data_IF_432176821543
#
_entry.id   IF_432176821543
#
_cell.length_a   1.000
_cell.length_b   1.000
_cell.length_c   1.000
_cell.angle_alpha   90.00
_cell.angle_beta   90.00
_cell.angle_gamma   90.00
#
_symmetry.space_group_name_H-M   'P 1'
#
loop_
_entity.id
_entity.type
_entity.pdbx_description
1 polymer ?
#
# COMPACT_ATOMS: atom_id res chain seq x y z
N UNK A 1 -10.16 -8.50 -31.27
CA UNK A 1 -9.43 -7.55 -30.38
C UNK A 1 -8.13 -7.41 -30.34
N UNK A 2 -7.68 -6.21 -30.04
CA UNK A 2 -5.83 -6.39 -29.65
C UNK A 2 -6.10 -6.11 -28.32
N UNK A 3 -5.16 -6.61 -27.92
CA UNK A 3 -4.45 -6.74 -26.32
C UNK A 3 -3.82 -5.27 -25.99
N UNK A 4 -4.89 -4.62 -25.17
CA UNK A 4 -4.31 -2.97 -24.94
C UNK A 4 -3.92 -2.88 -23.69
N UNK A 5 -2.45 -2.37 -23.76
CA UNK A 5 -2.19 -1.71 -22.30
C UNK A 5 -2.12 -0.25 -21.73
N UNK A 6 -2.30 0.15 -21.04
CA UNK A 6 -2.85 0.83 -20.41
C UNK A 6 -1.91 1.49 -19.10
N UNK A 7 -1.96 3.15 -18.57
CA UNK A 7 -1.07 3.41 -17.66
C UNK A 7 -0.34 4.67 -17.61
N UNK A 8 0.01 4.68 -16.72
CA UNK A 8 1.03 5.92 -16.48
C UNK A 8 2.47 5.42 -15.70
N UNK A 9 2.90 6.03 -15.77
CA UNK A 9 4.50 5.77 -14.85
C UNK A 9 5.12 6.90 -14.76
N UNK A 10 5.76 8.07 -13.31
CA UNK A 10 6.29 8.69 -12.82
C UNK A 10 7.36 8.03 -12.48
N UNK A 11 8.37 8.86 -12.69
CA UNK A 11 9.97 8.86 -12.84
C UNK A 11 10.57 10.25 -11.85
N UNK A 12 10.04 9.88 -10.40
CA UNK A 12 11.30 10.98 -10.42
C UNK A 12 12.85 10.80 -9.33
N UNK A 13 14.04 12.09 -9.45
CA UNK A 13 15.10 11.90 -9.02
C UNK A 13 15.69 12.92 -8.84
N UNK A 14 16.28 13.05 -7.43
CA UNK A 14 16.93 14.01 -7.18
C UNK A 14 18.00 14.05 -6.28
N UNK A 15 18.86 15.19 -6.98
CA UNK A 15 20.55 14.82 -6.69
C UNK A 15 21.00 15.94 -5.50
N UNK A 16 20.47 16.23 -4.53
CA UNK A 16 20.98 17.23 -3.70
C UNK A 16 22.14 16.98 -2.61
N UNK A 17 21.38 16.69 -1.49
CA UNK A 17 22.33 16.01 -0.30
C UNK A 17 22.50 14.78 -0.26
N UNK A 18 21.35 13.72 -0.61
CA UNK A 18 20.80 12.47 -0.65
C UNK A 18 20.55 12.48 -2.16
N UNK A 19 20.69 10.90 -2.35
CA UNK A 19 19.91 10.55 -3.64
C UNK A 19 18.62 10.05 -3.36
N UNK A 20 17.80 10.65 -3.65
CA UNK A 20 16.17 10.82 -3.47
C UNK A 20 15.81 10.20 -4.99
N UNK A 21 14.80 9.70 -4.73
CA UNK A 21 13.88 8.32 -6.24
C UNK A 21 12.41 8.36 -5.48
N UNK A 22 11.68 8.27 -6.44
CA UNK A 22 10.14 7.96 -6.78
C UNK A 22 9.67 7.57 -8.05
N UNK A 23 9.49 6.28 -7.99
CA UNK A 23 9.31 5.53 -9.04
C UNK A 23 7.56 5.05 -8.84
N UNK A 24 6.98 5.35 -9.85
CA UNK A 24 5.84 4.80 -9.93
C UNK A 24 5.24 4.19 -10.91
N UNK A 25 4.39 3.11 -10.71
CA UNK A 25 3.74 2.76 -12.23
C UNK A 25 2.16 1.98 -11.84
N UNK A 26 1.86 2.34 -12.91
CA UNK A 26 -0.13 1.46 -12.75
C UNK A 26 0.02 1.17 -14.31
N UNK A 27 -0.03 0.11 -14.24
CA UNK A 27 -0.16 -0.48 -15.65
C UNK A 27 -1.31 -1.84 -15.80
N UNK A 28 -2.10 -1.46 -16.69
CA UNK A 28 -3.37 -2.23 -16.96
C UNK A 28 -3.20 -2.97 -18.11
N UNK A 29 -4.10 -4.44 -18.28
CA UNK A 29 -4.41 -4.87 -19.31
C UNK A 29 -5.40 -5.36 -19.36
N UNK A 30 -6.14 -5.44 -20.38
CA UNK A 30 -7.51 -5.78 -20.96
C UNK A 30 -7.61 -6.75 -21.91
N UNK A 31 -7.75 -7.96 -21.75
CA UNK A 31 -8.20 -9.02 -22.68
C UNK A 31 -9.65 -9.76 -22.24
N UNK A 32 -9.40 -10.70 -23.48
CA UNK A 32 -10.63 -11.42 -23.01
C UNK A 32 -11.24 -12.50 -22.01
N UNK A 33 -9.80 -13.07 -21.85
CA UNK A 33 -9.63 -14.23 -21.29
C UNK A 33 -9.38 -13.96 -20.03
N UNK A 34 -8.12 -12.93 -20.10
CA UNK A 34 -7.63 -12.25 -18.52
C UNK A 34 -7.22 -10.86 -18.54
N UNK A 35 -7.55 -10.24 -17.16
CA UNK A 35 -7.45 -8.71 -17.11
C UNK A 35 -5.62 -8.85 -15.95
N UNK A 36 -5.20 -7.69 -16.64
CA UNK A 36 -4.03 -7.61 -15.38
C UNK A 36 -3.64 -6.24 -14.78
N UNK A 37 -3.95 -6.05 -13.56
CA UNK A 37 -3.20 -4.61 -13.51
C UNK A 37 -2.26 -5.04 -12.07
N UNK A 38 -1.54 -4.23 -12.42
CA UNK A 38 0.02 -3.95 -11.92
C UNK A 38 0.32 -2.96 -11.41
N UNK A 39 0.50 -2.62 -10.12
CA UNK A 39 1.06 -1.20 -9.52
C UNK A 39 2.34 -1.47 -8.80
N UNK A 40 2.87 -0.54 -8.84
CA UNK A 40 4.15 -0.27 -8.20
C UNK A 40 4.73 1.29 -7.49
N UNK A 41 5.60 1.08 -6.48
CA UNK A 41 5.65 2.11 -5.87
C UNK A 41 6.68 1.97 -5.45
N UNK A 42 7.87 2.44 -5.41
CA UNK A 42 9.49 2.51 -4.91
C UNK A 42 9.90 3.73 -4.43
N UNK A 43 9.77 4.50 -3.86
CA UNK A 43 10.36 5.81 -3.15
C UNK A 43 10.95 5.68 -1.71
N UNK A 44 11.63 6.85 -2.24
CA UNK A 44 12.64 6.96 -0.65
C UNK A 44 12.42 8.45 -0.39
N UNK A 45 11.24 9.44 -0.46
CA UNK A 45 10.74 10.77 -0.46
C UNK A 45 9.65 11.23 0.62
N UNK A 46 9.67 10.11 1.38
CA UNK A 46 8.81 10.52 2.19
C UNK A 46 7.01 9.92 2.32
N UNK A 47 6.49 9.44 1.01
CA UNK A 47 5.28 8.86 0.75
C UNK A 47 5.06 7.68 1.21
N UNK A 48 3.95 7.10 1.43
CA UNK A 48 3.65 5.81 1.71
C UNK A 48 2.96 5.69 0.57
N UNK A 49 4.08 3.77 0.43
CA UNK A 49 3.86 3.87 -0.90
C UNK A 49 3.21 2.64 -0.75
N UNK A 50 1.70 2.53 -0.10
CA UNK A 50 0.31 1.70 0.20
C UNK A 50 -0.89 2.55 -0.13
N UNK A 51 -0.27 3.96 -0.05
CA UNK A 51 -1.91 4.46 -0.33
C UNK A 51 -2.96 3.95 -0.90
N UNK A 52 -1.97 4.16 -2.19
CA UNK A 52 -3.03 3.26 -3.74
C UNK A 52 -3.40 1.66 -3.67
N UNK A 53 -3.09 1.07 -3.24
CA UNK A 53 -3.38 -0.30 -2.60
C UNK A 53 -4.68 -0.42 -1.49
N UNK A 54 -5.24 0.92 -0.49
CA UNK A 54 -6.08 0.49 -0.15
C UNK A 54 -7.27 0.39 -1.03
N UNK A 55 -7.52 1.48 -2.23
CA UNK A 55 -8.67 1.66 -2.97
C UNK A 55 -8.78 0.50 -3.95
N UNK A 56 -7.43 -0.63 -3.66
CA UNK A 56 -7.72 -1.82 -4.69
C UNK A 56 -8.20 -3.07 -3.94
N UNK A 57 -7.67 -3.02 -2.49
CA UNK A 57 -8.23 -4.04 -2.05
C UNK A 57 -9.56 -3.78 -1.44
N UNK A 58 -9.94 -2.91 -1.16
CA UNK A 58 -12.07 -1.95 -1.25
C UNK A 58 -11.55 -1.09 -2.43
N UNK A 59 -12.45 -1.85 -3.33
CA UNK A 59 -13.03 -1.16 -4.37
C UNK A 59 -13.92 -0.37 -3.52
N UNK A 60 -14.16 1.10 -3.72
CA UNK A 60 -15.73 1.43 -3.26
C UNK A 60 -16.67 1.29 -4.35
N UNK A 61 -17.33 0.13 -3.88
CA UNK A 61 -18.88 -0.13 -4.70
C UNK A 61 -19.98 0.12 -3.63
N UNK A 62 -20.90 0.89 -3.90
CA UNK A 62 -21.93 1.45 -2.72
C UNK A 62 -22.86 0.82 -3.34
N UNK A 63 -22.90 0.03 -4.03
CA UNK A 63 -23.87 -0.72 -4.45
C UNK A 63 -23.85 -2.35 -4.27
N UNK A 64 -22.35 -3.21 -4.03
CA UNK A 64 -22.46 -4.22 -3.07
C UNK A 64 -22.65 -4.59 -1.85
N UNK A 65 -23.47 -5.50 -1.47
CA UNK A 65 -23.44 -5.93 -0.03
C UNK A 65 -21.99 -6.40 -0.15
N UNK A 66 -21.88 -5.76 1.55
CA UNK A 66 -20.72 -6.42 2.19
C UNK A 66 -20.46 -8.46 2.22
N UNK A 67 -19.51 -8.99 1.32
CA UNK A 67 -19.76 -10.00 1.52
C UNK A 67 -19.05 -10.50 3.21
N UNK A 68 -19.62 -11.70 3.38
CA UNK A 68 -19.19 -12.23 4.60
C UNK A 68 -17.57 -12.25 4.37
N UNK A 69 -16.29 -11.65 5.61
CA UNK A 69 -15.61 -11.53 5.33
C UNK A 69 -14.61 -10.44 5.03
N UNK A 70 -14.89 -9.52 4.50
CA UNK A 70 -14.69 -8.29 4.08
C UNK A 70 -14.54 -7.34 5.30
N UNK A 71 -14.61 -7.81 6.56
CA UNK A 71 -14.54 -7.04 8.10
C UNK A 71 -12.90 -6.40 8.35
N UNK A 72 -11.97 -7.31 7.79
CA UNK A 72 -10.92 -6.96 7.31
C UNK A 72 -10.42 -5.47 6.59
N UNK A 73 -10.30 -5.09 7.80
CA UNK A 73 -9.76 -3.67 7.08
C UNK A 73 -8.37 -3.09 6.95
N UNK A 74 -7.93 -3.03 5.49
CA UNK A 74 -6.54 -2.56 4.91
C UNK A 74 -5.94 -2.27 6.01
N UNK A 75 -6.43 -1.17 6.87
CA UNK A 75 -5.48 -0.85 7.97
C UNK A 75 -5.03 -2.50 9.12
N UNK A 76 -6.18 -3.11 9.51
CA UNK A 76 -5.52 -3.93 9.97
C UNK A 76 -4.51 -5.00 9.84
N UNK A 77 -4.78 -5.24 8.29
CA UNK A 77 -3.35 -6.16 7.90
C UNK A 77 -2.46 -5.40 7.54
N UNK A 78 -2.32 -4.09 7.23
CA UNK A 78 -1.27 -3.49 7.10
C UNK A 78 -0.68 -2.92 8.32
N UNK A 79 -1.25 -2.97 9.39
CA UNK A 79 -0.49 -2.22 10.88
C UNK A 79 0.23 -1.07 11.00
N UNK A 80 0.16 -0.25 9.80
CA UNK A 80 0.83 1.18 9.78
C UNK A 80 0.58 2.10 10.71
N UNK A 81 0.13 2.17 12.26
CA UNK A 81 0.61 3.10 13.21
C UNK A 81 1.92 3.46 13.32
N UNK A 82 2.18 4.71 12.13
CA UNK A 82 3.18 5.47 12.93
C UNK A 82 2.62 6.75 13.86
N UNK A 83 2.62 7.50 14.82
CA UNK A 83 2.51 8.70 15.27
C UNK A 83 3.72 9.09 15.00
N UNK A 84 3.37 9.91 13.75
CA UNK A 84 3.67 11.05 12.86
C UNK A 84 3.13 12.55 13.59
N UNK A 85 4.45 13.03 14.17
CA UNK A 85 4.22 14.58 14.67
C UNK A 85 3.11 15.65 13.41
N UNK A 86 2.84 16.49 13.71
CA UNK A 86 1.84 17.49 12.88
C UNK A 86 2.73 18.11 12.33
N UNK A 87 3.16 17.48 11.33
CA UNK A 87 4.37 18.17 10.27
C UNK A 87 3.64 17.18 8.64
N UNK A 88 4.13 17.80 7.53
CA UNK A 88 3.91 17.06 6.94
C UNK A 88 4.26 15.81 6.72
N UNK A 89 4.08 14.53 5.72
CA UNK A 89 5.04 13.21 6.43
C UNK A 89 6.06 13.16 5.46
N UNK A 90 6.15 14.43 4.17
CA UNK A 90 7.35 14.29 3.80
C UNK A 90 8.50 14.61 4.35
N UNK A 91 8.44 15.51 5.35
CA UNK A 91 9.25 16.71 5.95
C UNK A 91 9.80 15.87 7.35
N UNK A 92 9.38 14.52 7.27
CA UNK A 92 9.48 13.79 8.86
C UNK A 92 9.87 12.40 8.66
N UNK A 93 9.29 11.87 7.62
CA UNK A 93 9.66 10.24 7.34
C UNK A 93 10.90 10.27 6.24
N UNK A 94 12.04 10.06 7.13
CA UNK A 94 13.01 9.11 6.47
C UNK A 94 12.41 7.81 6.10
N UNK A 95 11.71 7.30 4.75
CA UNK A 95 11.69 6.14 4.51
C UNK A 95 12.36 5.43 3.26
N UNK A 96 12.40 4.14 2.91
CA UNK A 96 12.94 3.45 2.05
C UNK A 96 11.30 2.54 1.35
N UNK A 97 10.61 2.67 0.80
CA UNK A 97 9.88 1.95 1.08
C UNK A 97 9.54 1.40 -0.99
N UNK A 98 9.58 0.16 -0.59
CA UNK A 98 8.91 -0.61 -1.99
C UNK A 98 7.86 -1.48 -1.48
N UNK A 99 7.03 -1.37 -2.61
CA UNK A 99 5.36 -1.74 -2.92
C UNK A 99 5.07 -2.75 -4.58
N UNK A 100 5.20 -3.33 -4.62
CA UNK A 100 4.45 -4.64 -5.40
C UNK A 100 3.32 -4.69 -5.38
N UNK A 101 2.05 -4.53 -6.09
CA UNK A 101 0.82 -5.40 -6.15
C UNK A 101 0.66 -6.09 -7.56
N UNK A 102 0.20 -7.12 -7.94
CA UNK A 102 -0.74 -7.75 -8.83
C UNK A 102 -1.61 -8.24 -9.18
N UNK A 103 -2.75 -7.79 -9.61
CA UNK A 103 -4.03 -8.10 -9.38
C UNK A 103 -3.92 -8.76 -11.38
N UNK A 104 -5.34 -9.96 -11.01
CA UNK A 104 -5.53 -10.55 -12.21
C UNK A 104 -6.76 -11.36 -11.93
N UNK A 105 -7.73 -11.35 -13.21
CA UNK A 105 -8.94 -11.84 -13.18
C UNK A 105 -8.75 -12.92 -14.59
N UNK A 106 -9.40 -13.75 -14.27
CA UNK A 106 -9.40 -14.97 -15.45
C UNK A 106 -10.63 -15.42 -15.59
N UNK A 107 -10.94 -15.08 -16.92
CA UNK A 107 -12.11 -15.79 -17.28
C UNK A 107 -12.14 -16.94 -18.13
N UNK A 108 -11.91 -18.18 -17.61
CA UNK A 108 -11.44 -19.79 -17.77
C UNK A 108 -12.70 -20.22 -18.40
N UNK A 109 -13.84 -19.86 -18.51
CA UNK A 109 -14.89 -20.41 -19.43
C UNK A 109 -16.30 -19.31 -18.80
N UNK A 110 -17.22 -19.66 -20.11
CA UNK A 110 -18.36 -18.69 -19.16
C UNK A 110 -18.78 -18.76 -18.04
N UNK A 111 -18.23 -20.07 -17.18
CA UNK A 111 -18.67 -20.20 -16.03
C UNK A 111 -18.29 -20.59 -15.04
N UNK A 112 -16.48 -20.05 -15.22
CA UNK A 112 -15.41 -20.07 -14.40
C UNK A 112 -15.11 -18.83 -14.57
N UNK A 113 -14.46 -18.25 -13.60
CA UNK A 113 -13.88 -17.04 -13.46
C UNK A 113 -13.05 -16.81 -12.21
N UNK A 114 -11.68 -16.58 -12.11
CA UNK A 114 -10.65 -16.98 -11.07
C UNK A 114 -10.01 -15.11 -11.03
N UNK A 115 -10.24 -14.69 -10.09
CA UNK A 115 -9.70 -13.66 -9.77
C UNK A 115 -8.06 -13.79 -8.39
N UNK A 116 -6.53 -13.38 -8.84
CA UNK A 116 -6.17 -12.99 -7.85
C UNK A 116 -5.68 -11.70 -7.27
N UNK A 117 -5.48 -11.64 -6.28
CA UNK A 117 -4.83 -10.56 -5.54
C UNK A 117 -3.01 -10.95 -5.07
N UNK A 118 -2.15 -10.40 -5.13
CA UNK A 118 -1.26 -10.20 -4.31
C UNK A 118 -0.18 -9.23 -4.39
N UNK A 119 0.14 -8.29 -3.32
CA UNK A 119 0.58 -7.69 -2.85
C UNK A 119 1.97 -7.84 -1.94
N UNK A 120 3.38 -7.33 -2.14
CA UNK A 120 4.60 -7.19 -1.01
C UNK A 120 4.54 -5.96 -0.78
N UNK A 121 4.89 -5.26 -0.03
CA UNK A 121 5.35 -4.02 0.73
C UNK A 121 6.78 -4.02 1.31
N UNK A 122 7.70 -3.34 1.45
CA UNK A 122 9.20 -3.45 2.44
C UNK A 122 9.20 -2.08 2.65
N UNK A 123 8.93 -1.69 4.00
CA UNK A 123 9.15 -0.16 4.52
C UNK A 123 10.37 0.05 5.34
N UNK A 124 11.48 0.71 5.49
CA UNK A 124 12.30 1.41 5.84
C UNK A 124 12.32 2.15 6.78
N UNK A 125 11.64 2.77 7.83
CA UNK A 125 11.94 4.40 8.38
C UNK A 125 12.33 4.44 9.49
N UNK A 126 13.70 5.26 9.10
CA UNK A 126 14.43 6.10 10.24
C UNK A 126 13.83 7.11 11.21
N UNK A 127 13.32 7.14 12.13
CA UNK A 127 13.05 8.12 13.45
C UNK A 127 14.35 8.74 14.10
N UNK A 128 14.71 10.08 13.78
CA UNK A 128 14.93 11.11 14.32
C UNK A 128 13.71 11.89 15.45
N UNK A 129 14.13 11.60 16.42
CA UNK A 129 13.84 12.92 17.56
C UNK A 129 14.38 13.42 18.25
N UNK A 130 14.41 15.07 18.38
CA UNK A 130 15.52 15.75 19.32
C UNK A 130 14.51 16.76 20.29
N UNK A 131 14.49 16.54 21.44
CA UNK A 131 13.66 17.25 21.79
C UNK A 131 14.63 18.30 23.35
N UNK A 132 14.46 19.47 23.54
CA UNK A 132 14.56 20.45 24.29
C UNK A 132 13.72 20.47 25.12
N UNK A 133 14.11 20.57 26.51
CA UNK A 133 12.87 21.21 27.52
C UNK A 133 13.82 21.85 28.51
N UNK A 134 13.16 22.97 28.39
CA UNK A 134 14.12 23.80 29.96
C UNK A 134 13.23 24.46 30.69
N UNK A 135 12.91 23.76 31.83
CA UNK A 135 12.65 24.41 33.13
C UNK A 135 13.25 25.06 34.08
N UNK A 136 12.65 26.13 34.17
CA UNK A 136 12.57 27.73 35.12
C UNK A 136 12.08 28.28 36.06
N UNK A 137 12.40 27.69 37.44
CA UNK A 137 11.20 28.26 38.58
C UNK A 137 12.34 29.02 39.34
N UNK A 138 12.13 30.40 39.86
CA UNK A 138 12.80 30.87 41.24
C UNK A 138 13.98 31.04 41.19
N UNK A 139 14.63 29.52 41.83
CA UNK A 139 15.93 29.42 42.29
C UNK A 139 16.59 28.08 41.44
N UNK A 140 16.07 27.06 40.38
CA UNK A 140 16.29 26.41 40.15
C UNK A 140 16.60 26.34 38.68
N UNK A 141 16.99 25.96 37.50
CA UNK A 141 16.63 25.77 36.53
C UNK A 141 17.42 24.47 35.83
N UNK A 142 16.55 23.62 35.05
CA UNK A 142 17.13 22.17 34.39
C UNK A 142 16.97 22.62 32.75
N UNK A 143 17.77 21.42 32.37
CA UNK A 143 17.14 21.79 30.37
C UNK A 143 17.81 19.87 30.46
N UNK A 144 16.17 19.37 30.33
CA UNK A 144 16.78 18.33 29.62
C UNK A 144 16.89 18.22 28.16
N UNK A 145 17.76 17.26 27.77
CA UNK A 145 17.99 17.11 26.28
C UNK A 145 17.62 15.59 26.21
N UNK A 146 16.59 15.43 24.83
CA UNK A 146 16.76 13.83 24.71
C UNK A 146 16.68 13.56 23.13
N UNK A 147 17.70 13.10 22.61
CA UNK A 147 17.91 12.37 21.28
C UNK A 147 17.54 10.75 21.11
N UNK A 148 16.39 10.85 20.86
CA UNK A 148 16.04 9.74 20.37
C UNK A 148 16.38 9.22 18.56
N UNK A 149 16.50 8.02 18.57
CA UNK A 149 17.15 7.78 16.95
C UNK A 149 16.75 5.95 17.20
N UNK A 150 15.86 5.87 15.37
CA UNK A 150 15.04 4.31 15.92
C UNK A 150 15.25 4.50 14.27
N UNK A 151 15.53 2.79 13.74
CA UNK A 151 15.06 2.24 12.78
C UNK A 151 13.97 1.60 12.53
N UNK A 152 12.78 1.39 12.39
CA UNK A 152 11.83 0.41 11.63
C UNK A 152 11.23 0.35 10.11
N UNK A 153 11.74 -1.51 10.19
CA UNK A 153 12.02 -2.02 9.21
C UNK A 153 10.81 -3.14 8.98
N UNK A 154 9.90 -2.70 8.06
CA UNK A 154 8.23 -3.45 8.33
C UNK A 154 8.12 -4.17 6.59
N UNK A 155 7.74 -5.48 6.92
CA UNK A 155 7.65 -6.31 5.60
C UNK A 155 5.76 -7.04 5.45
N UNK A 156 5.65 -6.47 4.54
CA UNK A 156 4.31 -7.10 4.91
C UNK A 156 3.83 -7.58 2.96
N UNK A 157 3.40 -8.88 3.18
CA UNK A 157 2.89 -9.95 2.02
C UNK A 157 1.20 -10.29 2.54
N UNK A 158 0.65 -9.92 0.83
CA UNK A 158 -0.95 -10.36 1.48
C UNK A 158 -1.31 -11.02 -0.44
N UNK A 159 -1.86 -12.55 -0.05
CA UNK A 159 -2.32 -13.10 -1.38
C UNK A 159 -3.84 -13.68 -0.99
N UNK A 160 -4.52 -13.54 -1.88
CA UNK A 160 -5.86 -13.77 -2.05
C UNK A 160 -6.56 -14.54 -3.60
N UNK A 161 -7.12 -15.26 -3.71
CA UNK A 161 -7.70 -16.01 -4.40
C UNK A 161 -9.30 -15.95 -4.44
N UNK A 162 -9.66 -15.54 -5.11
CA UNK A 162 -11.40 -15.68 -5.02
C UNK A 162 -11.70 -16.46 -6.38
N UNK A 163 -12.53 -17.94 -6.94
CA UNK A 163 -13.02 -18.44 -7.53
C UNK A 163 -14.73 -18.56 -7.71
N UNK A 164 -15.07 -18.24 -8.99
CA UNK A 164 -16.75 -18.05 -8.69
C UNK A 164 -16.78 -19.19 -9.84
N UNK A 165 -17.61 -19.90 -9.37
CA UNK A 165 -18.22 -21.37 -10.41
C UNK A 165 -19.90 -21.14 -10.63
N UNK A 166 -20.56 -20.62 -11.91
CA UNK A 166 -21.60 -21.08 -12.16
C UNK A 166 -22.43 -22.44 -12.13
N UNK A 167 -22.57 -22.83 -11.70
CA UNK A 167 -23.35 -24.28 -11.67
C UNK A 167 -24.46 -24.52 -13.16
N UNK A 168 -25.31 -23.51 -12.54
CA UNK A 168 -26.37 -23.52 -13.28
C UNK A 168 -27.28 -22.05 -13.22
N UNK A 169 -28.48 -21.70 -14.03
CA UNK A 169 -28.68 -20.47 -13.92
C UNK A 169 -29.19 -20.02 -12.63
N UNK A 170 -29.19 -20.99 -11.78
CA UNK A 170 -30.12 -20.74 -10.45
C UNK A 170 -28.85 -20.72 -9.73
N UNK A 171 -28.08 -21.04 -10.10
CA UNK A 171 -26.88 -21.92 -8.69
C UNK A 171 -25.91 -21.62 -9.34
N UNK A 172 -24.96 -20.55 -7.90
CA UNK A 172 -23.53 -20.46 -7.96
C UNK A 172 -22.74 -20.86 -7.03
N UNK A 173 -21.10 -21.00 -7.12
CA UNK A 173 -20.62 -21.72 -6.03
C UNK A 173 -19.19 -20.27 -5.86
N UNK A 174 -18.75 -20.33 -5.24
CA UNK A 174 -18.21 -18.91 -4.47
C UNK A 174 -16.90 -19.34 -3.52
N UNK A 175 -15.98 -19.44 -3.87
CA UNK A 175 -14.83 -19.96 -2.61
C UNK A 175 -13.81 -18.51 -2.64
N UNK A 176 -13.32 -18.06 -1.61
CA UNK A 176 -12.26 -17.16 -1.27
C UNK A 176 -11.39 -17.28 -0.43
N UNK A 177 -10.33 -17.64 -0.60
CA UNK A 177 -9.04 -18.53 0.30
C UNK A 177 -7.89 -16.71 -0.03
#
# INVERSE_FOLDING_TARGET
>A
YKRQWFGNAILGYGLVSENRYDARSNLMNFGKKAKYYFITNINNVGEDATGDINHLIRPYRFDEPATIGDDQSARVLLGLSSYLPNLKQKRVNFNNAEMLSLNSIFTVSKKIKIKTLGFLNTDENDLIRNSFQSFINNNVSFTNIEDFKGRKKQTTGFGKIDLTYDVSKKGMLEYTG
#
